data_IF_541810995173
#
_entry.id   IF_541810995173
#
_cell.length_a   1.000
_cell.length_b   1.000
_cell.length_c   1.000
_cell.angle_alpha   90.00
_cell.angle_beta   90.00
_cell.angle_gamma   90.00
#
_symmetry.space_group_name_H-M   'P 1'
#
loop_
_entity.id
_entity.type
_entity.pdbx_description
1 polymer ?
#
# COMPACT_ATOMS: atom_id res chain seq x y z
N UNK A 1 -12.25 -0.01 15.80
CA UNK A 1 -10.91 -1.04 15.02
C UNK A 1 -11.16 -1.40 13.68
N UNK A 2 -10.09 -1.65 12.97
CA UNK A 2 -10.41 -1.75 11.56
C UNK A 2 -10.81 -3.79 11.37
N UNK A 3 -11.66 -3.64 10.79
CA UNK A 3 -12.44 -4.98 10.84
C UNK A 3 -11.48 -6.30 10.51
N UNK A 4 -9.97 -6.16 10.07
CA UNK A 4 -9.19 -7.09 9.45
C UNK A 4 -8.27 -6.96 10.56
N UNK A 5 -8.63 -7.02 11.38
CA UNK A 5 -7.51 -6.82 12.90
C UNK A 5 -8.14 -8.23 13.23
N UNK A 6 -9.33 -8.46 13.78
CA UNK A 6 -10.28 -9.49 14.07
C UNK A 6 -9.81 -11.14 13.33
N UNK A 7 -9.27 -11.38 12.28
CA UNK A 7 -8.37 -12.94 11.47
C UNK A 7 -7.70 -13.27 12.20
N UNK A 8 -7.62 -14.36 12.39
CA UNK A 8 -6.55 -15.09 13.35
C UNK A 8 -5.18 -15.09 12.31
N UNK A 9 -4.19 -15.18 12.82
CA UNK A 9 -2.52 -15.24 12.40
C UNK A 9 -2.27 -16.58 12.71
N UNK A 10 -1.59 -17.44 11.70
CA UNK A 10 -0.87 -18.26 11.97
C UNK A 10 0.55 -18.63 10.97
N UNK A 11 1.25 -17.88 11.55
CA UNK A 11 2.39 -17.37 10.96
C UNK A 11 3.26 -18.93 10.28
N UNK A 12 3.47 -18.62 9.02
CA UNK A 12 4.04 -20.24 8.32
C UNK A 12 5.83 -20.11 8.29
N UNK A 13 6.01 -19.15 9.07
CA UNK A 13 7.80 -18.70 9.45
C UNK A 13 8.39 -18.30 7.92
N UNK A 14 8.14 -18.30 6.79
CA UNK A 14 8.83 -17.59 5.68
C UNK A 14 9.79 -16.54 6.12
N UNK A 15 11.26 -16.98 5.53
CA UNK A 15 11.82 -15.18 5.73
C UNK A 15 11.48 -14.23 5.06
N UNK A 16 11.87 -13.16 5.20
CA UNK A 16 12.17 -12.02 4.49
C UNK A 16 13.74 -12.07 3.57
N UNK A 17 13.22 -11.71 2.01
CA UNK A 17 14.31 -11.46 1.45
C UNK A 17 14.05 -10.50 0.76
N UNK A 18 15.19 -10.27 -0.08
CA UNK A 18 15.30 -8.67 -0.93
C UNK A 18 15.19 -8.79 -2.51
N UNK A 19 13.99 -8.03 -2.76
CA UNK A 19 13.49 -7.63 -4.01
C UNK A 19 14.35 -7.71 -4.78
N UNK A 20 15.13 -8.66 -5.67
CA UNK A 20 15.72 -8.68 -6.74
C UNK A 20 15.20 -9.65 -8.06
N UNK A 21 14.18 -8.75 -8.80
CA UNK A 21 13.42 -9.55 -9.56
C UNK A 21 13.58 -8.52 -11.27
N UNK A 22 14.06 -9.13 -12.06
CA UNK A 22 14.28 -8.57 -13.14
C UNK A 22 12.65 -8.23 -13.64
N UNK A 23 12.74 -6.91 -14.30
CA UNK A 23 11.41 -6.10 -14.60
C UNK A 23 10.55 -5.46 -13.43
N UNK A 24 11.39 -5.29 -12.07
CA UNK A 24 11.10 -4.84 -11.23
C UNK A 24 11.93 -3.99 -10.35
N UNK A 25 11.74 -2.46 -9.94
CA UNK A 25 12.52 -1.51 -9.89
C UNK A 25 11.94 -0.89 -8.38
N UNK A 26 13.26 -0.41 -7.78
CA UNK A 26 12.88 0.07 -6.59
C UNK A 26 12.83 1.44 -6.56
N UNK A 27 12.21 2.21 -5.84
CA UNK A 27 12.45 3.97 -6.06
C UNK A 27 13.09 4.27 -5.14
N UNK A 28 14.43 5.22 -5.52
CA UNK A 28 15.25 5.16 -4.83
C UNK A 28 15.81 6.62 -4.92
N UNK A 29 16.30 7.19 -3.99
CA UNK A 29 15.91 7.40 -2.35
C UNK A 29 14.65 6.39 -1.93
N UNK A 30 14.81 5.83 -0.96
CA UNK A 30 13.43 5.72 -0.51
C UNK A 30 12.58 6.41 -0.22
N UNK A 31 11.85 7.17 -0.22
CA UNK A 31 11.00 8.10 -0.01
C UNK A 31 10.99 8.70 1.74
N UNK A 32 10.53 7.39 2.29
CA UNK A 32 10.66 7.57 3.83
C UNK A 32 11.87 7.82 4.42
N UNK A 33 12.90 7.49 3.69
CA UNK A 33 14.23 7.96 4.60
C UNK A 33 14.77 9.03 4.36
N UNK A 34 14.02 9.83 2.94
CA UNK A 34 14.35 11.36 3.00
C UNK A 34 13.90 12.16 3.74
N UNK A 35 12.19 11.93 4.14
CA UNK A 35 11.65 12.28 4.98
C UNK A 35 12.42 12.14 6.61
N UNK A 36 13.46 11.38 6.66
CA UNK A 36 13.90 10.63 7.90
C UNK A 36 13.70 9.81 8.86
N UNK A 37 13.36 8.67 8.20
CA UNK A 37 12.39 7.80 9.04
C UNK A 37 13.98 6.69 8.82
N UNK A 38 14.24 6.19 10.50
CA UNK A 38 15.27 5.53 10.41
C UNK A 38 14.75 3.66 10.78
N UNK A 39 15.36 3.16 9.35
CA UNK A 39 15.45 1.81 9.13
C UNK A 39 16.09 0.74 10.06
N UNK A 40 16.81 1.38 10.92
CA UNK A 40 18.29 0.76 11.54
C UNK A 40 18.81 -0.05 10.72
N UNK A 41 19.10 -0.08 9.84
CA UNK A 41 19.82 -0.88 8.96
C UNK A 41 19.36 -1.54 8.16
N UNK A 42 17.92 -1.94 8.15
CA UNK A 42 17.10 -3.34 7.78
C UNK A 42 16.67 -2.36 6.10
N UNK A 43 16.60 -2.84 5.27
CA UNK A 43 15.94 -2.34 4.12
C UNK A 43 14.58 -2.49 3.77
N UNK A 44 13.98 -1.43 3.66
CA UNK A 44 12.93 -1.03 2.84
C UNK A 44 11.90 -2.06 1.89
N UNK A 45 13.25 -2.70 1.04
CA UNK A 45 12.82 -3.45 0.31
C UNK A 45 12.86 -4.76 -0.08
N UNK A 46 12.35 -5.76 1.17
CA UNK A 46 12.23 -6.67 1.42
C UNK A 46 10.78 -7.64 1.71
N UNK A 47 10.50 -8.76 0.66
CA UNK A 47 9.18 -9.20 1.06
C UNK A 47 9.45 -10.84 1.63
N UNK A 48 8.33 -11.06 2.02
CA UNK A 48 8.54 -12.89 2.78
C UNK A 48 8.33 -13.68 1.17
N UNK A 49 9.30 -14.75 0.99
CA UNK A 49 9.68 -15.44 0.29
C UNK A 49 8.41 -16.24 -0.99
N UNK A 50 7.70 -16.28 0.01
CA UNK A 50 6.60 -16.47 -1.08
C UNK A 50 5.39 -15.25 -1.45
N UNK A 51 5.85 -13.94 -0.81
CA UNK A 51 5.23 -13.17 -1.23
C UNK A 51 5.74 -12.61 -3.05
N UNK A 52 6.84 -12.31 -2.90
CA UNK A 52 8.30 -12.42 -3.61
C UNK A 52 8.45 -13.59 -4.73
N UNK A 53 7.83 -14.36 -4.54
CA UNK A 53 7.58 -15.34 -5.70
C UNK A 53 6.60 -15.16 -6.57
N UNK A 54 5.16 -14.25 -6.05
CA UNK A 54 3.98 -14.14 -6.33
C UNK A 54 4.61 -12.82 -7.16
N UNK A 55 4.99 -11.45 -6.59
CA UNK A 55 5.38 -10.55 -7.16
C UNK A 55 5.70 -10.60 -8.76
N UNK A 56 6.82 -11.50 -8.59
CA UNK A 56 7.87 -12.24 -10.00
C UNK A 56 6.47 -12.89 -11.03
N UNK A 57 5.51 -13.69 -10.97
CA UNK A 57 4.45 -13.55 -11.49
C UNK A 57 3.57 -12.54 -11.97
N UNK A 58 3.25 -11.69 -11.09
CA UNK A 58 2.65 -10.41 -11.48
C UNK A 58 3.22 -9.55 -12.67
N UNK A 59 4.48 -10.08 -12.18
CA UNK A 59 5.36 -9.28 -13.29
C UNK A 59 5.43 -9.48 -14.32
N UNK A 60 5.35 -11.28 -14.86
CA UNK A 60 5.22 -11.81 -16.30
C UNK A 60 3.79 -11.48 -16.34
N UNK A 61 2.79 -11.44 -15.80
CA UNK A 61 1.48 -11.07 -16.15
C UNK A 61 1.55 -9.33 -17.00
N UNK A 62 2.40 -8.74 -16.10
CA UNK A 62 2.22 -7.52 -16.84
C UNK A 62 3.21 -7.42 -18.40
N UNK A 63 4.46 -7.78 -18.15
CA UNK A 63 4.90 -7.98 -19.23
C UNK A 63 4.13 -8.60 -20.78
N UNK A 64 3.54 -9.88 -20.37
CA UNK A 64 2.34 -10.12 -21.47
C UNK A 64 1.49 -9.11 -22.02
N UNK A 65 1.10 -8.06 -21.59
CA UNK A 65 -0.11 -7.14 -21.63
C UNK A 65 0.92 -5.68 -22.04
N UNK A 66 1.63 -5.70 -21.41
CA UNK A 66 2.84 -4.34 -21.34
C UNK A 66 4.33 -4.67 -21.78
N UNK A 67 5.26 -5.42 -22.62
CA UNK A 67 6.47 -5.83 -23.05
C UNK A 67 7.30 -4.90 -22.31
N UNK A 68 7.43 -3.70 -22.57
CA UNK A 68 8.24 -2.60 -21.81
C UNK A 68 8.09 -2.25 -20.58
N UNK A 69 6.65 -2.54 -20.42
CA UNK A 69 6.52 -1.57 -18.75
C UNK A 69 7.25 -2.74 -17.20
N UNK A 70 7.80 -2.04 -16.56
CA UNK A 70 7.86 -2.20 -15.18
C UNK A 70 7.09 -1.87 -13.95
N UNK A 71 7.46 -3.01 -13.15
CA UNK A 71 6.47 -2.72 -12.12
C UNK A 71 7.98 -1.56 -10.96
N UNK A 72 6.91 -0.50 -10.68
CA UNK A 72 7.97 0.14 -9.22
C UNK A 72 7.39 0.26 -7.73
N UNK A 73 8.00 -0.32 -7.24
CA UNK A 73 8.36 -0.03 -5.93
C UNK A 73 8.56 0.41 -5.00
N UNK A 74 7.44 1.32 -4.35
CA UNK A 74 7.60 2.52 -3.33
C UNK A 74 8.22 2.26 -2.19
N UNK A 75 7.10 1.30 -1.40
CA UNK A 75 7.49 0.81 -0.40
C UNK A 75 7.10 -0.80 -0.43
N UNK A 76 7.91 -1.65 1.27
CA UNK A 76 7.33 -2.72 0.98
C UNK A 76 7.60 -3.08 2.65
N UNK A 77 8.77 -3.67 3.11
CA UNK A 77 9.27 -3.68 4.74
C UNK A 77 8.76 -2.47 5.20
N UNK A 78 8.26 -2.05 6.22
CA UNK A 78 7.63 -1.38 7.31
C UNK A 78 7.86 -1.52 8.58
N UNK A 79 9.17 -1.54 9.43
CA UNK A 79 9.14 -2.07 11.01
C UNK A 79 8.04 -0.73 11.40
N UNK A 80 7.73 -1.41 12.84
CA UNK A 80 6.83 -0.19 13.80
C UNK A 80 7.11 1.14 14.14
N UNK A 81 8.66 1.14 14.41
CA UNK A 81 9.33 2.23 14.18
C UNK A 81 8.78 3.76 13.66
N UNK A 82 9.37 2.66 12.05
CA UNK A 82 8.84 3.75 10.86
C UNK A 82 7.43 3.75 10.57
N UNK A 83 6.46 3.15 10.62
CA UNK A 83 5.28 3.07 10.90
C UNK A 83 4.77 4.25 12.00
N UNK A 84 5.00 4.04 13.10
CA UNK A 84 5.07 5.34 13.87
C UNK A 84 5.74 7.00 13.54
N UNK A 85 6.82 6.79 12.93
CA UNK A 85 7.21 7.75 12.55
C UNK A 85 6.39 8.74 11.16
N UNK A 86 5.62 7.63 10.08
CA UNK A 86 4.90 8.76 9.43
C UNK A 86 3.73 9.06 9.65
N UNK A 87 2.58 7.93 10.66
CA UNK A 87 1.85 8.91 11.55
C UNK A 87 2.25 9.95 12.19
N UNK A 88 3.27 10.08 12.85
CA UNK A 88 3.87 11.19 13.65
C UNK A 88 4.07 12.69 12.30
N UNK A 89 4.96 12.25 11.26
CA UNK A 89 4.89 13.20 10.03
C UNK A 89 3.66 14.20 9.70
N UNK A 90 2.47 13.08 9.40
CA UNK A 90 1.47 13.10 8.55
C UNK A 90 0.96 14.05 9.51
N UNK A 91 1.22 13.68 10.79
CA UNK A 91 -0.06 14.36 11.99
C UNK A 91 0.69 15.85 11.80
N UNK A 92 2.01 15.96 11.75
CA UNK A 92 2.42 17.57 11.96
C UNK A 92 2.23 18.28 10.75
N UNK A 93 2.57 17.58 9.48
CA UNK A 93 1.61 18.02 8.04
C UNK A 93 0.34 18.44 7.75
N UNK A 94 -0.54 17.73 8.74
CA UNK A 94 -1.98 18.49 9.31
C UNK A 94 -1.95 19.43 9.92
N UNK A 95 -1.06 19.38 11.35
CA UNK A 95 -1.07 20.65 12.08
C UNK A 95 -0.42 21.43 11.19
N UNK A 96 0.40 21.67 10.48
CA UNK A 96 0.94 22.52 9.89
C UNK A 96 -0.35 23.32 8.89
N UNK A 97 -0.86 22.30 7.80
CA UNK A 97 -2.00 22.48 7.12
C UNK A 97 -3.12 22.91 7.10
N UNK A 98 -3.13 23.22 8.55
CA UNK A 98 -4.60 23.76 9.35
C UNK A 98 -4.06 24.64 10.07
N UNK A 99 -2.97 25.45 10.08
CA UNK A 99 -2.57 26.32 10.69
C UNK A 99 -3.07 26.47 12.31
N UNK A 100 -2.34 25.22 12.96
CA UNK A 100 -2.17 25.03 14.24
C UNK A 100 -1.00 24.78 14.91
N UNK A 101 -0.08 25.24 14.16
CA UNK A 101 1.47 25.25 14.79
C UNK A 101 1.81 26.24 16.00
N UNK A 102 2.21 25.41 17.25
CA UNK A 102 2.57 25.80 18.35
C UNK A 102 1.61 25.99 18.92
N UNK A 103 0.75 25.49 18.91
CA UNK A 103 -0.75 25.58 19.89
C UNK A 103 -0.70 24.80 20.46
N UNK A 104 -1.76 24.73 21.84
CA UNK A 104 -2.18 23.70 22.68
C UNK A 104 -3.27 23.10 21.74
N UNK A 105 -3.18 21.96 21.50
CA UNK A 105 -4.40 21.06 20.26
C UNK A 105 -5.57 20.41 21.51
N UNK A 106 -7.07 20.76 21.24
CA UNK A 106 -7.79 20.21 22.01
C UNK A 106 -7.56 18.72 21.93
N UNK A 107 -8.17 18.14 22.54
CA UNK A 107 -8.72 16.54 22.56
C UNK A 107 -9.32 16.54 21.51
N UNK A 108 -9.99 17.05 20.72
CA UNK A 108 -11.29 17.13 19.44
C UNK A 108 -10.98 17.57 18.38
N UNK A 109 -9.75 18.34 18.13
CA UNK A 109 -8.42 18.60 17.03
C UNK A 109 -8.03 17.20 17.31
N UNK A 110 -7.12 17.12 18.09
CA UNK A 110 -6.06 15.45 18.03
C UNK A 110 -6.70 14.53 17.20
N UNK A 111 -8.48 14.28 17.88
CA UNK A 111 -9.31 13.22 17.42
C UNK A 111 -9.53 13.42 15.65
N UNK A 112 -9.66 14.51 15.45
CA UNK A 112 -10.27 14.43 13.88
C UNK A 112 -8.79 14.46 13.27
N UNK A 113 -7.89 14.98 13.62
CA UNK A 113 -6.23 15.28 12.77
C UNK A 113 -6.10 13.47 12.84
N UNK A 114 -6.01 12.88 13.79
CA UNK A 114 -5.55 10.96 13.81
C UNK A 114 -6.89 10.37 12.81
N UNK A 115 -7.84 10.91 12.97
CA UNK A 115 -8.86 10.40 11.87
C UNK A 115 -8.86 10.28 10.38
N UNK A 116 -8.03 11.69 9.92
CA UNK A 116 -7.45 11.93 8.84
C UNK A 116 -6.09 11.28 8.68
N UNK A 117 -4.99 10.67 9.61
CA UNK A 117 -3.71 10.07 9.57
C UNK A 117 -4.40 8.48 8.63
N UNK A 118 -5.15 7.75 10.34
CA UNK A 118 -5.74 6.82 10.01
C UNK A 118 -6.35 6.40 8.63
N UNK A 119 -6.88 7.19 8.22
CA UNK A 119 -7.33 7.00 6.46
C UNK A 119 -6.37 6.25 5.13
N UNK A 120 -5.02 6.29 5.43
CA UNK A 120 -3.81 6.03 4.81
C UNK A 120 -3.02 5.11 5.61
N UNK A 121 -3.02 5.54 6.87
CA UNK A 121 -1.81 5.01 7.73
C UNK A 121 -2.55 3.53 8.68
N UNK A 122 -1.79 2.59 8.54
CA UNK A 122 -2.10 1.52 9.80
C UNK A 122 -1.72 2.17 11.06
N UNK A 123 -2.88 1.99 12.16
CA UNK A 123 -2.37 2.04 13.48
C UNK A 123 -1.10 1.43 14.01
N UNK A 124 0.12 2.28 13.95
CA UNK A 124 1.25 1.38 14.46
C UNK A 124 0.95 0.67 16.28
N UNK A 125 1.40 -0.88 15.57
CA UNK A 125 0.73 -1.78 16.92
C UNK A 125 1.97 -2.76 16.83
N UNK A 126 2.56 -2.81 18.07
CA UNK A 126 3.54 -3.51 18.98
C UNK A 126 2.66 -5.23 19.28
N UNK A 127 1.26 -5.05 19.18
CA UNK A 127 0.54 -6.58 19.65
C UNK A 127 0.82 -7.38 18.64
N UNK A 128 1.58 -8.29 18.73
CA UNK A 128 1.81 -9.52 17.44
C UNK A 128 0.24 -9.90 16.61
N UNK A 129 -0.31 -9.83 17.55
CA UNK A 129 -2.38 -10.21 16.84
C UNK A 129 -2.64 -9.51 16.15
N UNK A 130 -2.25 -7.77 16.05
CA UNK A 130 -2.86 -6.69 14.89
C UNK A 130 -1.58 -6.05 14.60
N UNK A 131 -0.79 -6.54 13.83
CA UNK A 131 0.14 -5.68 13.48
C UNK A 131 0.24 -5.27 12.01
N UNK A 132 0.75 -3.54 11.61
CA UNK A 132 0.32 -3.43 10.70
C UNK A 132 0.87 -4.18 9.23
N UNK A 133 -0.07 -4.06 8.58
CA UNK A 133 0.67 -4.79 6.83
C UNK A 133 1.56 -5.00 6.19
N UNK A 134 2.55 -4.13 6.08
CA UNK A 134 4.15 -4.05 5.94
C UNK A 134 5.13 -4.49 6.93
N UNK A 135 4.62 -4.50 8.02
CA UNK A 135 5.29 -4.98 8.95
C UNK A 135 5.46 -6.72 8.88
N UNK A 136 4.55 -6.98 8.41
CA UNK A 136 4.59 -8.50 7.85
C UNK A 136 5.42 -8.98 6.76
N UNK A 137 5.83 -8.11 5.95
CA UNK A 137 6.76 -8.43 4.84
C UNK A 137 5.85 -8.90 3.71
N UNK A 138 4.67 -8.85 4.00
CA UNK A 138 3.41 -9.25 3.27
C UNK A 138 2.20 -8.63 2.29
N UNK A 139 2.89 -6.89 2.53
CA UNK A 139 2.15 -5.77 1.92
C UNK A 139 3.35 -5.00 0.88
N UNK A 140 3.10 -4.64 0.21
CA UNK A 140 3.71 -3.90 -0.76
C UNK A 140 2.62 -2.43 -1.52
N UNK A 141 3.34 -1.28 -1.39
CA UNK A 141 2.88 -0.20 -2.68
C UNK A 141 3.75 -0.05 -3.42
N UNK A 142 3.02 0.04 -4.54
CA UNK A 142 3.49 0.13 -6.10
C UNK A 142 2.60 0.65 -6.89
N UNK A 143 3.41 1.13 -8.13
CA UNK A 143 3.16 1.82 -9.37
C UNK A 143 3.90 0.86 -10.49
N UNK A 144 3.83 1.84 -11.67
CA UNK A 144 4.49 1.41 -12.81
C UNK A 144 5.10 2.25 -13.48
N UNK A 145 6.15 1.90 -13.98
CA UNK A 145 7.00 2.64 -14.69
C UNK A 145 6.48 2.13 -16.77
N UNK A 146 6.96 3.29 -17.27
CA UNK A 146 6.29 2.81 -18.95
C UNK A 146 7.59 2.61 -19.39
N UNK A 147 7.85 2.17 -20.92
CA UNK A 147 8.94 1.69 -21.64
C UNK A 147 10.30 2.66 -21.35
N UNK A 148 9.90 3.96 -21.44
CA UNK A 148 10.71 4.77 -21.36
C UNK A 148 11.60 5.17 -19.82
N UNK A 149 10.76 4.38 -18.81
CA UNK A 149 11.17 4.52 -17.57
C UNK A 149 10.78 5.72 -16.63
N UNK A 150 9.96 6.29 -17.52
CA UNK A 150 9.10 7.45 -16.37
C UNK A 150 7.77 6.70 -15.34
N UNK A 151 7.68 7.49 -14.57
CA UNK A 151 6.74 6.63 -13.74
C UNK A 151 4.91 7.15 -14.79
N UNK A 152 4.28 6.09 -14.79
CA UNK A 152 3.00 5.71 -15.22
C UNK A 152 2.09 6.67 -14.49
N UNK A 153 1.35 7.74 -15.15
CA UNK A 153 0.45 8.48 -14.49
C UNK A 153 -0.53 7.66 -13.92
N UNK A 154 -1.10 7.87 -12.55
CA UNK A 154 -2.54 6.89 -12.41
C UNK A 154 -3.33 8.19 -11.64
N UNK A 155 -3.13 9.46 -11.96
CA UNK A 155 -3.86 10.69 -11.62
C UNK A 155 -4.07 10.96 -10.14
N UNK A 156 -3.11 10.74 -9.28
CA UNK A 156 -3.07 10.78 -7.81
C UNK A 156 -1.57 9.91 -7.72
N UNK A 157 -1.10 10.65 -6.64
CA UNK A 157 0.34 10.15 -5.99
C UNK A 157 0.07 8.92 -4.35
N UNK A 158 0.91 8.13 -4.55
CA UNK A 158 0.90 7.35 -3.40
C UNK A 158 0.92 7.93 -2.52
N UNK A 159 0.36 7.31 -1.11
CA UNK A 159 0.38 8.29 0.30
C UNK A 159 -0.62 9.82 0.01
N UNK A 160 -1.39 10.09 -0.75
CA UNK A 160 -1.91 11.21 -1.02
C UNK A 160 -3.39 11.43 0.00
N UNK A 161 -3.70 12.17 1.10
CA UNK A 161 -4.60 12.14 1.40
C UNK A 161 -5.77 13.19 1.06
N UNK A 162 -6.17 12.05 -0.40
CA UNK A 162 -7.54 12.84 -1.16
C UNK A 162 -8.35 11.65 -1.20
N UNK A 163 -9.69 11.89 -2.01
CA UNK A 163 -10.27 11.06 -2.52
C UNK A 163 -9.45 10.02 -4.08
N UNK A 164 -8.52 10.74 -4.26
CA UNK A 164 -8.13 10.56 -5.41
C UNK A 164 -7.41 8.63 -5.20
N UNK A 165 -6.84 8.63 -4.00
CA UNK A 165 -6.55 7.65 -3.20
C UNK A 165 -7.77 6.13 -3.36
N UNK A 166 -8.75 6.69 -3.44
CA UNK A 166 -9.69 5.54 -3.63
C UNK A 166 -9.29 5.07 -5.09
N UNK A 167 -9.66 3.84 -5.24
CA UNK A 167 -8.99 2.89 -6.36
C UNK A 167 -10.04 3.10 -7.58
N UNK A 168 -11.28 3.49 -7.14
CA UNK A 168 -12.61 3.68 -8.11
C UNK A 168 -12.38 4.95 -8.18
N UNK A 169 -12.12 6.25 -7.86
CA UNK A 169 -12.02 7.57 -7.78
C UNK A 169 -12.82 7.72 -9.37
N UNK A 170 -11.63 7.58 -9.90
CA UNK A 170 -12.45 8.10 -11.24
C UNK A 170 -13.34 7.27 -12.20
N UNK A 171 -13.37 6.39 -11.59
CA UNK A 171 -14.73 5.41 -12.43
C UNK A 171 -15.80 6.11 -12.01
N UNK A 172 -15.74 6.34 -10.56
CA UNK A 172 -17.13 7.21 -10.12
C UNK A 172 -17.28 8.69 -10.68
N UNK A 173 -16.17 9.81 -10.84
CA UNK A 173 -15.99 11.21 -11.28
C UNK A 173 -15.88 11.56 -12.71
N UNK A 174 -16.62 10.36 -13.29
CA UNK A 174 -17.26 10.46 -14.94
C UNK A 174 -18.14 10.96 -15.14
N UNK A 175 -18.91 12.54 -15.00
CA UNK A 175 -19.40 13.10 -15.54
C UNK A 175 -19.65 13.07 -17.19
N UNK A 176 -20.91 12.64 -17.64
CA UNK A 176 -20.55 12.39 -19.09
C UNK A 176 -20.43 13.79 -19.98
N UNK A 177 -20.26 15.11 -19.22
CA UNK A 177 -19.90 16.67 -19.76
C UNK A 177 -19.07 16.77 -19.14
N UNK A 178 -17.74 16.02 -18.64
CA UNK A 178 -16.79 16.55 -17.87
C UNK A 178 -15.58 16.70 -19.04
N UNK A 179 -14.77 17.64 -19.18
CA UNK A 179 -13.70 17.80 -20.27
C UNK A 179 -12.76 16.97 -20.20
N UNK A 180 -12.05 16.51 -18.34
CA UNK A 180 -11.30 16.07 -18.22
C UNK A 180 -11.71 14.42 -18.55
N UNK A 181 -12.61 13.92 -19.12
CA UNK A 181 -13.70 12.47 -19.09
C UNK A 181 -12.36 11.27 -19.92
N UNK A 182 -12.00 11.77 -20.50
CA UNK A 182 -10.90 10.87 -21.70
C UNK A 182 -10.12 10.10 -20.24
N UNK A 183 -8.50 11.69 -19.56
CA UNK A 183 -8.27 11.52 -18.87
C UNK A 183 -8.54 10.60 -17.83
N UNK A 184 -9.75 11.37 -17.01
CA UNK A 184 -10.05 10.06 -16.27
C UNK A 184 -9.96 8.41 -16.53
N UNK A 185 -10.75 8.44 -17.68
CA UNK A 185 -10.43 6.74 -17.88
C UNK A 185 -9.30 6.42 -17.99
N UNK A 186 -8.41 6.70 -18.64
CA UNK A 186 -7.04 6.45 -18.90
C UNK A 186 -6.66 6.31 -17.32
N UNK A 187 -6.45 7.47 -16.49
CA UNK A 187 -6.46 6.84 -15.15
C UNK A 187 -6.49 5.15 -14.82
N UNK A 188 -8.31 5.44 -14.77
CA UNK A 188 -8.81 4.23 -14.25
C UNK A 188 -8.32 3.24 -14.88
N UNK A 189 -8.01 2.95 -16.25
CA UNK A 189 -7.40 1.74 -16.99
C UNK A 189 -6.20 1.58 -16.78
N UNK A 190 -5.81 2.40 -16.41
CA UNK A 190 -4.03 1.98 -16.06
C UNK A 190 -4.13 1.07 -14.33
N UNK A 191 -4.93 1.96 -13.57
CA UNK A 191 -4.91 1.42 -12.14
C UNK A 191 -5.72 0.18 -12.04
N UNK A 192 -6.61 -0.42 -13.27
CA UNK A 192 -7.28 -1.47 -13.26
C UNK A 192 -6.42 -2.63 -13.92
N UNK A 193 -5.49 -2.13 -15.04
CA UNK A 193 -4.20 -3.05 -15.52
C UNK A 193 -3.36 -3.32 -13.92
N UNK A 194 -2.79 -2.26 -13.02
CA UNK A 194 -2.23 -2.91 -12.15
C UNK A 194 -2.86 -4.34 -11.44
N UNK A 195 -4.22 -3.50 -10.92
CA UNK A 195 -4.98 -4.45 -9.90
C UNK A 195 -5.09 -6.01 -10.67
N UNK A 196 -5.15 -5.97 -12.07
CA UNK A 196 -5.32 -7.25 -12.66
C UNK A 196 -4.68 -8.18 -12.64
N UNK A 197 -2.85 -7.26 -12.93
CA UNK A 197 -1.63 -8.16 -13.50
C UNK A 197 -1.33 -8.49 -11.35
N UNK A 198 -1.25 -8.15 -10.38
CA UNK A 198 -1.97 -8.22 -8.99
C UNK A 198 -2.28 -8.97 -8.36
N UNK A 199 -3.71 -9.27 -8.78
CA UNK A 199 -4.91 -10.18 -8.55
C UNK A 199 -4.78 -11.67 -9.49
N UNK A 200 -3.89 -11.18 -10.19
CA UNK A 200 -3.54 -12.59 -10.99
C UNK A 200 -2.40 -13.76 -10.38
N UNK A 201 -1.49 -12.69 -9.45
CA UNK A 201 -0.82 -13.10 -9.04
C UNK A 201 -1.48 -14.10 -7.30
N UNK A 202 -2.83 -13.31 -7.08
CA UNK A 202 -2.79 -13.90 -5.80
C UNK A 202 -3.43 -12.95 -4.76
N UNK A 203 -2.77 -11.37 -5.25
CA UNK A 203 -2.67 -10.46 -4.33
C UNK A 203 -4.19 -9.67 -4.20
N UNK A 204 -4.59 -8.97 -2.79
CA UNK A 204 -5.54 -8.29 -2.85
C UNK A 204 -5.27 -6.70 -2.47
N UNK A 205 -6.19 -5.83 -3.69
CA UNK A 205 -5.59 -4.47 -3.57
C UNK A 205 -6.52 -4.03 -2.19
N UNK A 206 -5.99 -2.77 -1.60
CA UNK A 206 -6.46 -2.27 -0.19
C UNK A 206 -7.81 -1.39 -0.74
N UNK A 207 -9.08 -1.56 -0.22
CA UNK A 207 -10.16 -1.36 -0.44
C UNK A 207 -9.89 0.29 -0.55
N UNK A 208 -9.31 1.24 -0.10
CA UNK A 208 -9.17 2.54 0.24
C UNK A 208 -8.17 3.15 -0.46
N UNK A 209 -6.70 2.44 -1.42
CA UNK A 209 -5.75 2.64 -1.82
C UNK A 209 -5.16 2.04 -3.17
N UNK A 210 -4.92 2.34 -4.08
CA UNK A 210 -5.03 2.09 -5.42
C UNK A 210 -4.04 1.71 -5.47
N UNK A 211 -2.52 2.29 -4.64
CA UNK A 211 -1.29 1.29 -4.67
C UNK A 211 -0.96 0.16 -3.69
N UNK A 212 -1.75 -0.05 -2.73
CA UNK A 212 -1.51 -0.86 -1.82
C UNK A 212 -1.86 -2.27 -2.23
N UNK A 213 -1.01 -3.21 -2.03
CA UNK A 213 -1.27 -4.71 -2.30
C UNK A 213 -1.32 -5.52 -1.46
N UNK A 214 -1.88 -6.64 -0.84
CA UNK A 214 -1.51 -7.60 0.35
C UNK A 214 -1.56 -8.89 -0.54
N UNK A 215 -0.39 -9.81 0.02
CA UNK A 215 -0.92 -11.53 0.39
C UNK A 215 -0.78 -12.18 1.18
N UNK A 216 -1.12 -12.58 2.00
CA UNK A 216 -1.37 -13.57 3.32
C UNK A 216 -1.66 -12.84 4.39
N UNK A 217 -1.23 -11.45 4.49
CA UNK A 217 -1.41 -10.79 5.90
C UNK A 217 -3.20 -10.82 6.53
N UNK A 218 -3.22 -10.17 7.52
CA UNK A 218 -4.93 -10.11 7.77
C UNK A 218 -5.62 -9.51 7.05
N UNK A 219 -5.32 -8.26 6.44
CA UNK A 219 -6.18 -7.45 5.42
C UNK A 219 -6.31 -8.44 3.91
N UNK A 220 -5.48 -9.10 3.36
CA UNK A 220 -5.73 -9.94 2.41
C UNK A 220 -6.77 -11.25 2.65
N UNK A 221 -6.83 -11.70 4.28
CA UNK A 221 -7.33 -12.72 4.78
C UNK A 221 -8.80 -12.08 4.70
N UNK A 222 -9.40 -11.04 5.20
CA UNK A 222 -10.26 -10.32 5.37
C UNK A 222 -10.94 -10.37 4.51
N UNK A 223 -10.52 -9.42 3.72
CA UNK A 223 -10.93 -9.49 1.74
C UNK A 223 -11.25 -10.01 1.42
N UNK A 224 -10.19 -11.49 1.58
CA UNK A 224 -10.81 -12.84 0.82
C UNK A 224 -11.88 -13.80 1.13
N UNK A 225 -12.37 -13.23 2.45
CA UNK A 225 -12.97 -13.99 3.22
C UNK A 225 -14.99 -13.13 2.96
N UNK A 226 -14.60 -12.35 2.86
CA UNK A 226 -15.76 -11.48 2.27
C UNK A 226 -16.50 -11.59 0.78
N UNK A 227 -15.14 -11.90 0.13
CA UNK A 227 -15.90 -12.44 -1.25
C UNK A 227 -15.90 -14.39 -1.41
N UNK A 228 -15.46 -14.75 -0.09
CA UNK A 228 -15.19 -16.39 -0.25
C UNK A 228 -15.66 -16.79 1.18
N UNK A 229 -17.19 -16.71 1.93
CA UNK A 229 -18.21 -17.08 3.09
C UNK A 229 -17.67 -18.67 3.42
N UNK A 230 -17.22 -19.47 2.27
CA UNK A 230 -17.96 -21.24 2.46
C UNK A 230 -16.00 -21.74 2.70
N UNK A 231 -14.85 -20.71 2.61
CA UNK A 231 -13.67 -20.74 1.72
C UNK A 231 -12.82 -20.04 3.10
N UNK A 232 -13.23 -19.50 4.39
CA UNK A 232 -12.25 -18.89 5.28
C UNK A 232 -11.17 -18.92 5.39
N UNK A 233 -10.27 -18.16 5.23
CA UNK A 233 -8.90 -18.33 5.68
C UNK A 233 -8.68 -17.24 6.46
N UNK A 234 -7.43 -17.66 7.16
CA UNK A 234 -6.65 -17.05 8.13
C UNK A 234 -5.07 -16.37 7.67
N UNK A 235 -4.51 -15.62 8.15
CA UNK A 235 -3.67 -14.46 8.07
C UNK A 235 -2.10 -15.72 8.30
N UNK A 236 -1.82 -16.09 7.14
CA UNK A 236 -0.51 -16.76 7.33
C UNK A 236 0.99 -16.32 7.52
N UNK A 237 0.65 -14.85 7.28
CA UNK A 237 1.88 -13.83 7.69
C UNK A 237 1.74 -12.81 8.74
N UNK A 238 2.13 -13.50 9.82
CA UNK A 238 2.61 -12.20 11.44
C UNK A 238 3.55 -11.28 10.81
N UNK A 239 3.72 -10.28 12.16
CA UNK A 239 4.78 -9.31 11.77
C UNK A 239 6.47 -10.04 12.17
N UNK A 240 7.21 -9.58 10.97
CA UNK A 240 8.67 -9.81 11.36
C UNK A 240 9.04 -9.15 12.34
N UNK A 241 10.12 -9.70 13.19
CA UNK A 241 10.49 -8.81 14.32
C UNK A 241 12.17 -8.48 13.65
#
# INVERSE_FOLDING_TARGET
MKPYLAVSIQDCGEPLAPINLEGVKLLKPHPYEILGADYQGRSPYVLRTGVLKRLGQARLTLADIEPTWKILVFDAYRPIAVQQFMVDNTFAEIVARDGLQGQSLTTEQRKNIYQQVYQIWAVPSSNPLTPPPHSTGAALDITLLDGSGQPVDMGGEIDELSARSQPNYYQTAQAESDPQREEFKLYQQRRELLNTMMESAGFLRHPGEWWHFSLGDQLWAWQYNQHHPDRQKIAYYGRVE
#
